data_IF_175661526933
#
_entry.id   IF_175661526933
#
_cell.length_a   1.000
_cell.length_b   1.000
_cell.length_c   1.000
_cell.angle_alpha   90.00
_cell.angle_beta   90.00
_cell.angle_gamma   90.00
#
_symmetry.space_group_name_H-M   'P 1'
#
loop_
_entity.id
_entity.type
_entity.pdbx_description
1 polymer ?
#
# COMPACT_ATOMS: atom_id res chain seq x y z
N UNK A 1 6.09 14.56 -1.94
CA UNK A 1 4.94 15.83 -1.87
C UNK A 1 3.98 15.80 -1.32
N UNK A 2 3.22 14.60 -1.48
CA UNK A 2 1.66 14.50 -0.74
C UNK A 2 1.47 14.82 0.55
N UNK A 3 2.54 14.31 1.45
CA UNK A 3 2.20 14.87 2.82
C UNK A 3 2.74 16.11 3.48
N UNK A 4 4.21 16.46 2.55
CA UNK A 4 4.59 17.88 2.01
C UNK A 4 3.80 19.15 1.93
N UNK A 5 2.95 19.09 0.99
CA UNK A 5 2.19 20.15 0.51
C UNK A 5 0.76 20.34 1.85
N UNK A 6 0.66 20.19 3.05
CA UNK A 6 -0.22 19.88 3.75
C UNK A 6 0.66 20.96 4.94
N UNK A 7 1.78 20.65 5.21
CA UNK A 7 2.80 21.58 6.12
C UNK A 7 3.91 22.52 5.89
N UNK A 8 4.21 22.49 4.13
CA UNK A 8 5.07 23.17 3.76
C UNK A 8 4.68 24.14 2.85
N UNK A 9 4.91 25.72 3.73
CA UNK A 9 3.94 27.10 2.73
C UNK A 9 5.00 27.16 1.38
N UNK A 10 5.78 26.33 1.15
CA UNK A 10 6.81 26.31 -0.20
C UNK A 10 6.16 25.71 -1.21
N UNK A 11 5.49 24.41 -0.87
CA UNK A 11 4.79 23.54 -1.66
C UNK A 11 3.12 23.42 -1.34
N UNK A 12 2.91 23.94 -0.43
CA UNK A 12 1.24 24.69 -0.09
C UNK A 12 0.60 25.60 -1.11
N UNK A 13 -0.38 25.26 -2.15
CA UNK A 13 -0.67 25.93 -3.37
C UNK A 13 -2.12 25.71 -3.11
N UNK A 14 -2.67 26.60 -3.74
CA UNK A 14 -4.52 26.46 -3.60
C UNK A 14 -4.66 25.74 -4.27
N UNK A 15 -4.16 25.43 -5.75
CA UNK A 15 -3.99 23.92 -6.96
C UNK A 15 -3.46 22.78 -6.04
N UNK A 16 -2.78 22.61 -5.31
CA UNK A 16 -2.62 21.17 -4.51
C UNK A 16 -3.96 20.83 -3.83
N UNK A 17 -4.76 22.08 -3.00
CA UNK A 17 -5.29 21.69 -2.12
C UNK A 17 -6.82 21.26 -2.83
N UNK A 18 -6.64 21.89 -4.14
CA UNK A 18 -8.05 21.45 -4.99
C UNK A 18 -7.94 20.29 -5.90
N UNK A 19 -6.73 19.25 -6.14
CA UNK A 19 -6.45 18.26 -6.09
C UNK A 19 -7.07 17.49 -5.11
N UNK A 20 -6.49 17.57 -3.99
CA UNK A 20 -7.01 16.91 -3.15
C UNK A 20 -8.28 16.53 -2.31
N UNK A 21 -9.05 18.31 -2.62
CA UNK A 21 -10.39 18.35 -2.59
C UNK A 21 -11.10 17.71 -3.46
N UNK A 22 -10.84 17.42 -4.76
CA UNK A 22 -11.38 16.43 -5.23
C UNK A 22 -11.35 14.94 -5.26
N UNK A 23 -10.71 14.20 -4.56
CA UNK A 23 -11.00 13.24 -4.00
C UNK A 23 -11.99 12.89 -2.51
N UNK A 24 -12.31 13.98 -2.12
CA UNK A 24 -13.27 13.89 -1.14
C UNK A 24 -14.56 14.92 -1.24
N UNK A 25 -14.66 15.40 -2.73
CA UNK A 25 -15.70 16.07 -3.06
C UNK A 25 -17.17 14.96 -3.60
N UNK A 26 -18.23 14.91 -4.09
CA UNK A 26 -19.30 14.56 -4.56
C UNK A 26 -18.69 14.68 -6.40
N UNK A 27 -18.76 13.52 -6.84
CA UNK A 27 -18.20 13.95 -7.93
C UNK A 27 -18.71 15.30 -8.90
N UNK A 28 -18.11 16.11 -9.67
CA UNK A 28 -18.74 17.31 -10.41
C UNK A 28 -18.77 16.67 -11.63
N UNK A 29 -19.75 15.89 -12.17
CA UNK A 29 -19.72 15.01 -13.37
C UNK A 29 -19.74 16.26 -13.97
N UNK A 30 -18.70 16.16 -15.05
CA UNK A 30 -18.98 16.95 -16.41
C UNK A 30 -19.00 16.95 -17.43
N UNK A 31 -19.79 17.41 -18.32
CA UNK A 31 -19.98 17.40 -20.13
C UNK A 31 -18.92 17.00 -20.83
N UNK A 32 -17.93 15.58 -20.70
CA UNK A 32 -17.06 15.11 -21.19
C UNK A 32 -17.13 13.57 -20.88
N UNK A 33 -16.56 13.02 -21.80
CA UNK A 33 -16.40 11.61 -21.81
C UNK A 33 -15.43 11.26 -20.59
N UNK A 34 -16.12 10.09 -19.75
CA UNK A 34 -15.17 9.44 -18.42
C UNK A 34 -14.92 10.37 -17.52
N UNK A 35 -16.48 11.31 -17.15
CA UNK A 35 -16.38 12.34 -15.78
C UNK A 35 -17.53 12.67 -16.01
N UNK A 36 -18.96 11.69 -16.10
CA UNK A 36 -20.05 10.98 -15.89
C UNK A 36 -20.17 10.49 -14.84
N UNK A 37 -21.19 10.16 -13.76
CA UNK A 37 -21.83 9.40 -12.50
C UNK A 37 -21.34 8.35 -13.03
N UNK A 38 -21.35 7.57 -14.26
CA UNK A 38 -21.06 6.28 -13.88
C UNK A 38 -19.73 5.90 -13.48
N UNK A 39 -18.81 6.65 -14.46
CA UNK A 39 -17.37 6.67 -14.47
C UNK A 39 -17.09 6.86 -13.12
N UNK A 40 -17.42 7.88 -12.17
CA UNK A 40 -16.65 8.21 -11.13
C UNK A 40 -17.75 7.04 -10.07
N UNK A 41 -18.66 6.11 -10.32
CA UNK A 41 -19.52 5.33 -9.60
C UNK A 41 -18.32 3.97 -9.72
N UNK A 42 -17.93 3.69 -10.45
CA UNK A 42 -16.83 2.65 -11.03
C UNK A 42 -15.76 3.22 -10.67
N UNK A 43 -15.42 4.33 -10.18
CA UNK A 43 -13.65 4.60 -9.79
C UNK A 43 -13.84 4.80 -8.26
N UNK A 44 -15.49 4.94 -7.38
CA UNK A 44 -15.83 4.79 -5.96
C UNK A 44 -15.94 2.91 -5.97
N UNK A 45 -16.32 2.19 -6.34
CA UNK A 45 -16.39 1.13 -6.56
C UNK A 45 -14.75 0.22 -6.26
N UNK A 46 -14.05 0.94 -7.77
CA UNK A 46 -12.78 -0.01 -7.12
C UNK A 46 -11.72 0.27 -6.74
N UNK A 47 -11.89 1.76 -5.83
CA UNK A 47 -10.90 2.27 -4.65
C UNK A 47 -12.17 1.32 -3.20
N UNK A 48 -12.50 0.70 -3.46
CA UNK A 48 -13.73 0.42 -1.99
C UNK A 48 -12.85 -0.59 -0.70
N UNK A 49 -11.66 -1.83 -1.50
CA UNK A 49 -11.04 -2.34 -0.48
C UNK A 49 -10.13 -1.65 0.11
N UNK A 50 -9.03 -0.97 -1.11
CA UNK A 50 -8.21 -0.39 -0.27
C UNK A 50 -8.56 0.97 0.71
N UNK A 51 -9.78 1.52 0.44
CA UNK A 51 -9.94 2.74 1.32
C UNK A 51 -10.24 1.69 2.41
N UNK A 52 -11.13 1.10 2.43
CA UNK A 52 -11.42 0.26 4.16
C UNK A 52 -9.86 -0.23 4.85
N UNK A 53 -9.38 -0.38 4.07
CA UNK A 53 -8.13 -1.03 5.23
C UNK A 53 -7.49 0.26 5.16
N UNK A 54 -7.20 1.34 4.42
CA UNK A 54 -6.17 2.36 4.86
C UNK A 54 -7.41 3.46 5.63
N UNK A 55 -9.01 3.22 6.04
CA UNK A 55 -9.42 4.07 6.82
C UNK A 55 -9.64 3.54 8.26
N UNK A 56 -9.18 2.74 9.12
CA UNK A 56 -9.23 1.41 9.80
C UNK A 56 -8.72 2.39 11.43
N UNK A 57 -7.63 3.30 10.81
CA UNK A 57 -6.83 4.19 12.16
C UNK A 57 -6.82 5.52 11.63
N UNK A 58 -7.45 6.30 10.66
CA UNK A 58 -7.64 7.53 10.30
C UNK A 58 -7.47 8.16 11.30
N UNK A 59 -8.28 7.87 12.66
CA UNK A 59 -8.44 8.78 13.41
C UNK A 59 -7.27 8.99 13.98
N UNK A 60 -6.15 8.04 14.25
CA UNK A 60 -5.33 7.63 15.19
C UNK A 60 -3.85 8.43 13.90
N UNK A 61 -4.23 8.59 12.99
CA UNK A 61 -3.15 9.27 11.70
C UNK A 61 -2.68 7.89 11.20
N UNK A 62 -2.90 7.14 11.54
CA UNK A 62 -2.85 5.79 10.94
C UNK A 62 -3.33 5.28 9.49
N UNK A 63 -2.89 5.33 8.11
CA UNK A 63 -3.19 4.76 7.05
C UNK A 63 -2.87 3.84 6.11
N UNK A 64 -3.27 2.63 6.58
CA UNK A 64 -2.18 0.99 6.25
C UNK A 64 -2.14 1.08 4.46
N UNK A 65 -1.11 0.50 4.62
CA UNK A 65 -0.38 0.59 3.37
C UNK A 65 0.07 1.70 2.61
N UNK A 66 -0.42 3.42 3.13
CA UNK A 66 0.23 4.30 2.65
C UNK A 66 1.24 4.89 3.75
N UNK A 67 0.95 5.45 5.00
CA UNK A 67 2.05 5.98 5.87
C UNK A 67 2.16 4.83 6.62
N UNK A 68 1.58 3.87 6.84
CA UNK A 68 2.08 2.71 8.04
C UNK A 68 1.63 1.00 7.77
N UNK A 69 2.51 0.56 8.04
CA UNK A 69 2.02 -0.68 7.67
C UNK A 69 0.93 -1.57 7.78
N UNK A 70 0.25 -2.29 7.27
CA UNK A 70 -0.83 -3.60 7.13
C UNK A 70 -1.18 -3.71 7.66
N UNK A 71 -1.94 -4.01 9.16
CA UNK A 71 -2.07 -4.18 10.39
C UNK A 71 -3.02 -5.95 9.91
N UNK A 72 -2.06 -7.12 10.80
CA UNK A 72 -3.04 -8.55 10.73
C UNK A 72 -4.42 -8.60 10.78
N UNK A 73 -5.03 -9.36 10.40
CA UNK A 73 -6.05 -9.72 10.86
C UNK A 73 -6.32 -10.91 11.42
N UNK A 74 -5.63 -11.66 11.80
CA UNK A 74 -5.80 -12.98 12.35
C UNK A 74 -4.20 -13.04 13.17
N UNK A 75 -4.33 -13.74 14.52
CA UNK A 75 -3.53 -14.37 14.97
C UNK A 75 -2.40 -15.18 14.46
N UNK A 76 -1.15 -15.00 15.04
CA UNK A 76 -0.12 -15.48 14.57
C UNK A 76 -0.71 -17.38 15.46
N UNK A 77 0.27 -17.98 14.50
CA UNK A 77 0.25 -19.69 14.44
C UNK A 77 0.81 -19.96 15.73
N UNK A 78 0.60 -20.94 17.09
CA UNK A 78 1.24 -20.86 18.05
C UNK A 78 2.60 -22.29 17.39
N UNK A 79 2.38 -23.17 16.79
CA UNK A 79 3.56 -23.85 16.45
C UNK A 79 4.02 -23.21 15.32
N UNK A 80 5.25 -23.67 15.36
CA UNK A 80 6.64 -22.85 14.37
C UNK A 80 6.89 -24.12 13.05
N UNK A 81 7.09 -23.94 11.55
CA UNK A 81 7.68 -24.39 10.70
C UNK A 81 8.72 -24.46 10.24
N UNK A 82 9.78 -25.55 10.38
CA UNK A 82 11.30 -25.12 10.32
C UNK A 82 11.46 -24.71 8.79
N UNK A 83 11.86 -24.29 8.35
CA UNK A 83 12.30 -24.48 7.02
C UNK A 83 14.08 -24.56 6.52
N UNK A 84 13.73 -26.18 6.21
CA UNK A 84 14.81 -27.21 5.01
C UNK A 84 15.09 -26.73 4.38
N UNK A 85 15.00 -26.37 3.34
CA UNK A 85 15.14 -25.82 1.98
C UNK A 85 14.98 -24.31 1.75
N UNK A 86 15.52 -23.04 1.55
CA UNK A 86 15.57 -21.88 1.29
C UNK A 86 14.78 -21.73 -0.45
N UNK A 87 15.65 -22.58 -1.16
CA UNK A 87 15.03 -22.49 -2.63
C UNK A 87 13.75 -23.32 -2.99
N UNK A 88 12.99 -23.92 -2.46
CA UNK A 88 12.02 -24.94 -2.07
C UNK A 88 10.71 -23.58 -1.27
N UNK A 89 11.21 -22.81 -0.16
CA UNK A 89 10.35 -21.98 0.54
C UNK A 89 10.31 -20.62 -0.77
N UNK A 90 11.29 -20.77 -0.98
CA UNK A 90 11.12 -19.12 -1.91
C UNK A 90 10.51 -19.39 -3.53
N UNK A 91 10.36 -21.08 -3.66
CA UNK A 91 9.35 -20.96 -4.67
C UNK A 91 7.89 -21.60 -4.33
N UNK A 92 7.78 -21.67 -3.49
CA UNK A 92 6.61 -21.21 -2.77
C UNK A 92 5.98 -20.31 -2.22
N UNK A 93 6.26 -19.40 -1.58
CA UNK A 93 6.02 -17.73 -1.63
C UNK A 93 5.94 -17.35 -2.84
N UNK A 94 6.22 -17.67 -4.06
CA UNK A 94 6.20 -16.87 -5.06
C UNK A 94 4.97 -17.62 -5.90
N UNK A 95 4.51 -18.73 -5.41
CA UNK A 95 3.54 -19.43 -5.97
C UNK A 95 2.62 -19.31 -5.57
N UNK A 96 2.14 -19.02 -3.94
CA UNK A 96 1.31 -18.75 -3.07
C UNK A 96 1.10 -16.87 -3.40
N UNK A 97 2.00 -16.29 -3.58
CA UNK A 97 2.02 -14.99 -3.69
C UNK A 97 0.88 -14.62 -5.45
N UNK A 98 1.58 -15.34 -6.35
CA UNK A 98 0.28 -15.46 -7.42
C UNK A 98 -0.69 -16.44 -6.83
N UNK A 99 -1.23 -16.86 -6.45
CA UNK A 99 -2.50 -17.78 -6.12
C UNK A 99 -3.12 -16.47 -5.59
N UNK A 100 -2.62 -15.66 -4.60
CA UNK A 100 -3.33 -14.32 -4.62
C UNK A 100 -3.35 -13.07 -5.33
N UNK A 101 -3.01 -13.37 -6.59
CA UNK A 101 -2.97 -12.83 -7.12
C UNK A 101 -1.77 -11.32 -7.77
N UNK A 102 -0.96 -12.12 -7.36
CA UNK A 102 0.66 -11.29 -7.82
C UNK A 102 0.79 -11.65 -9.41
N UNK A 103 0.54 -10.79 -10.07
CA UNK A 103 1.08 -10.65 -11.48
C UNK A 103 2.72 -11.20 -11.75
N UNK A 104 3.65 -10.41 -10.96
CA UNK A 104 4.73 -11.13 -11.21
C UNK A 104 5.32 -10.84 -9.43
N UNK A 105 6.41 -11.71 -9.38
CA UNK A 105 6.79 -11.53 -7.81
C UNK A 105 8.27 -11.49 -7.91
N UNK A 106 8.60 -10.96 -7.07
CA UNK A 106 10.20 -11.09 -6.68
C UNK A 106 10.99 -11.78 -4.98
N UNK A 107 12.20 -11.72 -5.16
CA UNK A 107 12.55 -11.85 -3.94
C UNK A 107 14.19 -11.38 -4.41
N UNK A 108 14.36 -10.53 -2.43
CA UNK A 108 15.44 -9.57 -2.52
C UNK A 108 16.30 -9.60 -1.64
N UNK A 109 17.24 -9.04 -0.89
CA UNK A 109 17.73 -8.99 0.42
C UNK A 109 17.56 -7.47 0.72
N UNK A 110 16.84 -7.28 2.05
CA UNK A 110 16.64 -6.33 2.29
C UNK A 110 17.81 -5.12 2.25
N UNK A 111 17.30 -4.06 1.79
CA UNK A 111 18.76 -2.99 1.77
C UNK A 111 18.47 -1.54 3.13
N UNK A 112 18.49 -1.43 4.20
CA UNK A 112 17.92 -0.34 5.04
C UNK A 112 18.13 1.22 4.22
N UNK A 113 18.66 1.34 2.96
CA UNK A 113 18.92 2.61 2.79
C UNK A 113 17.48 2.86 1.85
N UNK A 114 16.69 2.23 1.50
CA UNK A 114 15.51 2.14 0.75
C UNK A 114 14.43 2.68 1.25
N UNK A 115 14.54 2.55 3.24
CA UNK A 115 13.66 2.18 3.94
C UNK A 115 13.72 3.48 4.80
N UNK A 116 12.20 4.63 4.76
CA UNK A 116 11.89 5.41 4.99
C UNK A 116 12.55 5.70 6.62
N UNK A 117 13.34 6.60 7.06
CA UNK A 117 13.61 7.15 8.51
C UNK A 117 12.41 6.78 9.56
N UNK A 118 11.07 7.65 9.22
CA UNK A 118 10.00 8.12 10.09
C UNK A 118 9.00 7.86 9.23
N UNK A 119 7.61 7.77 9.67
CA UNK A 119 6.34 7.88 8.56
C UNK A 119 5.92 9.30 9.26
N UNK A 120 5.08 9.76 8.52
CA UNK A 120 4.51 10.70 8.81
C UNK A 120 2.64 10.67 9.24
N UNK A 121 1.88 10.94 10.45
CA UNK A 121 0.83 11.25 10.76
C UNK A 121 0.21 11.85 9.95
N UNK A 122 -1.20 11.15 9.49
CA UNK A 122 -1.98 12.06 8.57
C UNK A 122 -3.21 13.23 9.10
N UNK A 123 -3.12 12.73 10.30
CA UNK A 123 -3.80 13.87 11.33
C UNK A 123 -3.13 15.26 11.70
N UNK A 124 -1.77 14.95 12.49
CA UNK A 124 -0.95 16.00 13.13
C UNK A 124 0.30 16.57 12.05
N UNK A 125 0.40 15.64 10.85
CA UNK A 125 1.83 15.98 9.84
C UNK A 125 3.24 16.11 10.53
N UNK A 126 3.28 15.40 11.45
CA UNK A 126 4.39 15.35 12.48
C UNK A 126 4.70 13.83 12.14
N UNK A 127 6.03 13.52 12.54
CA UNK A 127 7.42 12.50 12.52
C UNK A 127 6.65 11.36 13.87
N UNK A 128 6.92 10.38 12.82
CA UNK A 128 6.39 9.03 13.95
C UNK A 128 7.73 7.79 13.49
N UNK A 129 7.58 6.90 14.35
CA UNK A 129 8.58 5.62 13.95
C UNK A 129 8.08 4.65 12.48
N UNK A 130 8.16 4.22 12.10
CA UNK A 130 7.83 3.54 11.06
C UNK A 130 7.07 2.47 10.75
N UNK A 131 7.36 1.97 12.47
CA UNK A 131 6.80 0.53 12.60
C UNK A 131 7.27 -0.63 12.66
N UNK A 132 8.53 -0.77 11.70
CA UNK A 132 9.07 -1.78 10.99
C UNK A 132 9.75 -2.99 12.06
N UNK A 133 10.00 -3.66 12.23
CA UNK A 133 10.84 -4.76 13.22
C UNK A 133 12.12 -4.74 12.70
N UNK A 134 13.11 -5.11 13.52
CA UNK A 134 14.86 -4.68 13.65
C UNK A 134 14.71 -6.61 12.90
N UNK A 135 16.08 -6.59 12.08
CA UNK A 135 16.58 -8.00 11.77
C UNK A 135 15.64 -8.25 10.28
N UNK A 136 14.62 -7.33 9.59
CA UNK A 136 14.41 -7.91 8.54
C UNK A 136 15.85 -8.00 7.36
N UNK A 137 16.08 -9.17 6.62
CA UNK A 137 16.71 -9.75 5.82
C UNK A 137 16.41 -10.02 4.66
N UNK A 138 15.00 -10.26 4.41
CA UNK A 138 14.80 -9.93 2.35
C UNK A 138 13.28 -9.08 2.79
N UNK A 139 12.86 -8.71 1.03
CA UNK A 139 11.88 -8.46 0.76
C UNK A 139 11.13 -9.09 -0.62
N UNK A 140 10.19 -9.01 -0.09
CA UNK A 140 9.11 -10.12 -1.55
C UNK A 140 8.11 -8.83 -2.10
N UNK A 141 8.55 -8.42 -3.74
CA UNK A 141 8.35 -7.17 -4.01
C UNK A 141 7.37 -7.97 -5.55
N UNK A 142 6.00 -7.65 -4.77
CA UNK A 142 4.74 -8.00 -5.84
C UNK A 142 4.51 -6.84 -7.11
N UNK A 143 3.90 -7.22 -8.42
CA UNK A 143 3.92 -6.48 -9.22
C UNK A 143 2.35 -6.57 -9.57
N UNK A 144 1.66 -5.98 -10.03
CA UNK A 144 0.39 -5.91 -10.22
C UNK A 144 0.00 -4.79 -11.77
N UNK A 145 -0.74 -5.46 -12.20
CA UNK A 145 -0.78 -4.84 -13.52
C UNK A 145 -2.15 -4.15 -13.92
N UNK A 146 -2.16 -2.83 -13.92
CA UNK A 146 -3.28 -2.15 -14.57
C UNK A 146 -3.92 -2.02 -16.00
N UNK A 147 -5.11 -1.98 -15.70
CA UNK A 147 -6.13 -2.39 -17.40
C UNK A 147 -5.45 -0.93 -18.13
N UNK A 148 -4.55 -1.41 -19.44
CA UNK A 148 -3.71 -0.40 -20.05
C UNK A 148 -4.85 0.70 -20.86
N UNK A 149 -6.08 -0.25 -20.99
CA UNK A 149 -7.09 0.84 -22.34
C UNK A 149 -7.55 1.78 -21.59
N UNK A 150 -8.10 1.21 -19.85
CA UNK A 150 -8.47 2.03 -18.96
C UNK A 150 -7.32 3.56 -18.57
N UNK A 151 -6.28 3.27 -18.37
CA UNK A 151 -4.90 4.21 -17.98
C UNK A 151 -4.63 4.81 -19.11
N UNK A 152 -4.88 4.40 -20.54
CA UNK A 152 -4.99 5.00 -21.68
C UNK A 152 -5.73 6.34 -21.98
N UNK A 153 -6.83 6.50 -20.89
CA UNK A 153 -7.95 7.58 -20.68
C UNK A 153 -7.55 8.73 -19.75
N UNK A 154 -6.13 8.60 -19.02
CA UNK A 154 -5.93 9.66 -18.54
C UNK A 154 -5.96 11.10 -19.07
N UNK A 155 -6.74 11.91 -18.72
CA UNK A 155 -7.29 11.87 -16.51
C UNK A 155 -7.79 11.91 -16.07
N UNK A 156 -8.81 11.01 -17.24
CA UNK A 156 -10.21 10.64 -16.70
C UNK A 156 -10.80 10.16 -15.35
N UNK A 157 -12.11 9.94 -14.98
CA UNK A 157 -12.42 8.85 -13.64
C UNK A 157 -12.20 7.30 -13.89
N UNK A 158 -12.32 6.65 -15.34
CA UNK A 158 -12.17 5.71 -15.62
C UNK A 158 -10.59 5.39 -15.42
N UNK A 159 -9.76 6.06 -16.16
CA UNK A 159 -8.46 6.30 -15.38
C UNK A 159 -7.95 5.91 -13.74
N UNK A 160 -8.51 6.44 -13.43
CA UNK A 160 -8.72 6.27 -11.94
C UNK A 160 -9.31 5.15 -11.38
N UNK A 161 -10.17 4.82 -12.11
CA UNK A 161 -10.57 3.36 -11.23
C UNK A 161 -10.12 2.13 -11.57
N UNK A 162 -8.82 2.37 -12.77
CA UNK A 162 -7.61 1.25 -12.95
C UNK A 162 -6.86 1.12 -11.95
N UNK A 163 -6.74 2.63 -11.27
CA UNK A 163 -5.18 2.20 -10.35
C UNK A 163 -6.00 1.87 -8.83
N UNK A 164 -7.17 2.24 -8.66
CA UNK A 164 -8.32 1.77 -7.80
C UNK A 164 -8.06 0.25 -7.35
N UNK A 165 -8.29 -0.35 -8.53
CA UNK A 165 -8.42 -1.81 -8.76
C UNK A 165 -6.85 -2.22 -8.44
N UNK A 166 -5.76 -2.00 -8.98
CA UNK A 166 -4.86 -1.99 -9.01
C UNK A 166 -4.68 -2.12 -7.16
N UNK A 167 -4.21 -0.77 -6.56
CA UNK A 167 -3.96 -0.94 -5.28
C UNK A 167 -5.64 -1.85 -4.30
N UNK A 168 -6.79 -1.84 -4.54
CA UNK A 168 -7.83 -2.89 -4.21
C UNK A 168 -7.35 -4.59 -4.23
N UNK A 169 -6.68 -4.87 -5.27
CA UNK A 169 -5.91 -5.82 -5.27
C UNK A 169 -4.83 -5.93 -4.70
N UNK A 170 -3.69 -5.02 -4.48
CA UNK A 170 -2.80 -5.16 -4.09
C UNK A 170 -2.85 -5.50 -2.48
N UNK A 171 -3.61 -4.10 -1.83
CA UNK A 171 -4.18 -4.92 -0.52
C UNK A 171 -4.49 -5.94 -0.25
N UNK A 172 -5.54 -6.75 -0.82
CA UNK A 172 -5.77 -7.96 -1.15
C UNK A 172 -4.99 -9.53 -0.55
N UNK A 173 -4.12 -9.05 -1.98
CA UNK A 173 -3.19 -9.77 -1.87
C UNK A 173 -1.87 -10.00 -0.96
N UNK A 174 -1.29 -8.71 -0.31
CA UNK A 174 -0.74 -8.58 0.42
C UNK A 174 -0.86 -8.89 1.88
N UNK A 175 -2.65 -8.69 2.26
CA UNK A 175 -2.84 -9.14 3.78
C UNK A 175 -2.81 -10.70 3.49
N UNK A 176 -3.27 -11.14 2.53
CA UNK A 176 -3.48 -12.51 2.19
C UNK A 176 -2.02 -13.20 2.68
N UNK A 177 -0.85 -12.60 2.11
CA UNK A 177 0.06 -13.21 1.87
C UNK A 177 1.12 -13.41 3.23
N UNK A 178 0.86 -11.85 4.04
CA UNK A 178 1.46 -11.65 4.95
C UNK A 178 0.96 -12.83 6.17
N UNK A 179 -0.53 -13.04 6.24
CA UNK A 179 -0.90 -13.53 6.96
C UNK A 179 -0.33 -15.06 6.43
N UNK A 180 -0.20 -15.39 5.42
CA UNK A 180 -0.32 -17.06 5.13
C UNK A 180 1.75 -17.66 5.69
N UNK A 181 2.37 -15.72 5.59
CA UNK A 181 3.80 -15.95 6.01
C UNK A 181 4.00 -15.81 7.76
N UNK A 182 2.72 -15.32 8.27
CA UNK A 182 2.90 -15.50 9.55
C UNK A 182 2.12 -16.14 10.04
N UNK A 183 1.35 -17.15 9.84
CA UNK A 183 0.85 -18.52 10.24
C UNK A 183 1.56 -19.72 10.17
N UNK A 184 3.08 -19.32 9.34
CA UNK A 184 3.66 -20.62 9.32
C UNK A 184 5.20 -20.21 9.95
N UNK A 185 5.70 -19.03 10.07
CA UNK A 185 7.15 -18.94 9.86
C UNK A 185 6.92 -17.66 11.33
N UNK A 186 7.84 -18.52 12.75
CA UNK A 186 8.62 -17.34 13.41
C UNK A 186 10.09 -18.15 14.40
N UNK A 187 11.00 -18.91 12.94
CA UNK A 187 11.94 -19.67 13.91
C UNK A 187 13.44 -19.42 13.42
N UNK A 188 13.46 -18.35 12.09
CA UNK A 188 14.93 -17.95 11.23
C UNK A 188 15.02 -16.20 12.37
N UNK A 189 16.40 -16.36 12.39
CA UNK A 189 16.76 -15.00 12.85
C UNK A 189 16.72 -14.08 11.71
N UNK A 190 15.55 -14.50 10.56
CA UNK A 190 15.59 -13.28 9.34
C UNK A 190 14.54 -12.61 9.07
N UNK A 191 13.92 -13.05 9.79
CA UNK A 191 12.40 -12.27 9.57
C UNK A 191 11.89 -12.20 11.30
N UNK A 192 12.09 -11.23 11.68
CA UNK A 192 11.12 -10.64 12.99
C UNK A 192 10.13 -10.25 13.12
N UNK A 193 8.98 -10.82 14.26
CA UNK A 193 7.74 -10.53 13.98
C UNK A 193 6.44 -9.72 13.16
N UNK A 194 7.15 -8.06 12.21
CA UNK A 194 6.49 -7.71 11.70
C UNK A 194 6.38 -7.67 10.32
N UNK A 195 5.58 -8.27 9.60
CA UNK A 195 5.77 -7.82 7.96
C UNK A 195 5.45 -6.69 7.95
N UNK A 196 6.30 -5.42 7.71
CA UNK A 196 5.61 -4.87 6.76
C UNK A 196 5.62 -4.51 5.54
N UNK A 197 4.26 -4.02 5.10
CA UNK A 197 4.04 -3.42 3.52
C UNK A 197 3.92 -1.83 3.16
N UNK A 198 4.47 -1.05 2.54
CA UNK A 198 3.59 -0.38 1.91
C UNK A 198 4.68 0.11 0.68
N UNK A 199 3.82 0.79 -0.15
CA UNK A 199 4.13 1.78 -1.32
C UNK A 199 5.12 2.91 -0.93
N UNK A 200 6.57 2.68 -1.14
CA UNK A 200 7.30 3.55 -1.28
C UNK A 200 7.17 4.93 -1.51
N UNK A 201 6.53 5.08 -2.06
CA UNK A 201 5.74 6.76 -2.87
C UNK A 201 5.22 7.47 -2.11
N UNK A 202 5.35 7.25 -0.79
CA UNK A 202 4.33 8.62 -0.01
C UNK A 202 4.67 9.45 1.44
N UNK A 203 5.86 9.05 1.95
CA UNK A 203 6.81 9.24 2.85
C UNK A 203 7.86 10.54 2.83
N UNK A 204 7.79 11.25 2.26
CA UNK A 204 8.90 12.76 2.30
C UNK A 204 8.42 13.23 4.06
N UNK A 205 9.30 12.72 5.06
CA UNK A 205 9.37 13.40 6.00
C UNK A 205 10.25 14.83 5.90
N UNK A 206 10.63 15.50 6.97
CA UNK A 206 10.88 16.92 7.32
C UNK A 206 12.56 16.44 7.31
N UNK A 207 13.30 16.98 6.27
CA UNK A 207 14.68 16.85 6.02
C UNK A 207 14.83 18.41 7.06
N UNK A 208 15.52 18.70 7.82
CA UNK A 208 15.97 19.88 8.77
C UNK A 208 16.52 20.94 7.38
#
# INVERSE_FOLDING_TARGET
>A
MFNRAFWDDQVRRPEMMEFFDSYRRVPDSRRGGGFTQKDFALRNAAWAVSDEFSSRGETDGIREGFNAPLQPTADVAPDRVEVEDLDDMTSEIKQIAKLFGAGIVGIAPYDPRWTYSNRVSSTTFEEDATGLPQGLTSVVVLGHEMDSAMVATYPSAVAGAATGNAYSEEAATVIRLSQYIRNFWLASSWFDERLSIGDPLCTSGRSR
#
